data_IF_095467399723
#
_entry.id   IF_095467399723
#
_cell.length_a   1.000
_cell.length_b   1.000
_cell.length_c   1.000
_cell.angle_alpha   90.00
_cell.angle_beta   90.00
_cell.angle_gamma   90.00
#
_symmetry.space_group_name_H-M   'P 1'
#
loop_
_entity.id
_entity.type
_entity.pdbx_description
1 polymer ?
#
# COMPACT_ATOMS: atom_id res chain seq x y z
N UNK A 1 7.71 -15.07 -12.17
CA UNK A 1 7.13 -14.33 -11.78
C UNK A 1 5.82 -15.17 -10.83
N UNK A 2 5.44 -14.66 -9.94
CA UNK A 2 4.22 -15.22 -8.90
C UNK A 2 2.91 -14.89 -9.51
N UNK A 3 2.13 -15.91 -9.39
CA UNK A 3 0.75 -14.94 -9.35
C UNK A 3 0.42 -14.15 -8.13
N UNK A 4 -0.28 -13.15 -8.47
CA UNK A 4 -0.91 -12.24 -7.25
C UNK A 4 -2.39 -12.63 -6.79
N UNK A 5 -2.57 -13.25 -5.61
CA UNK A 5 -4.01 -13.09 -5.11
C UNK A 5 -4.93 -12.06 -4.65
N UNK A 6 -5.54 -11.44 -5.38
CA UNK A 6 -6.55 -10.29 -4.73
C UNK A 6 -6.80 -10.75 -3.22
N UNK A 7 -7.25 -11.83 -3.26
CA UNK A 7 -7.28 -12.05 -1.25
C UNK A 7 -6.34 -11.69 -0.57
N UNK A 8 -5.41 -11.81 -0.66
CA UNK A 8 -3.95 -12.11 0.10
C UNK A 8 -3.81 -10.21 -0.23
N UNK A 9 -4.51 -9.15 -0.80
CA UNK A 9 -4.11 -7.96 -1.11
C UNK A 9 -5.39 -7.55 -0.06
N UNK A 10 -6.63 -7.97 0.06
CA UNK A 10 -7.67 -7.31 0.74
C UNK A 10 -7.56 -7.40 2.22
N UNK A 11 -6.60 -6.38 2.87
CA UNK A 11 -6.88 -6.11 4.38
C UNK A 11 -6.25 -5.14 3.92
N UNK A 12 -6.03 -4.15 5.54
CA UNK A 12 -5.68 -2.88 6.08
C UNK A 12 -3.45 -3.20 6.18
N UNK A 13 -3.04 -2.67 4.74
CA UNK A 13 -1.83 -2.87 4.92
C UNK A 13 -1.21 -1.12 5.44
N UNK A 14 -0.40 -1.19 6.59
CA UNK A 14 0.80 0.06 7.36
C UNK A 14 2.06 -0.24 6.37
N UNK A 15 2.47 1.44 6.52
CA UNK A 15 3.61 1.65 5.95
C UNK A 15 4.99 1.39 6.90
N UNK A 16 5.50 0.09 6.62
CA UNK A 16 6.72 -0.26 7.69
C UNK A 16 8.42 -0.09 7.12
N UNK A 17 7.94 1.35 7.11
CA UNK A 17 9.36 2.45 6.83
C UNK A 17 10.59 2.13 7.30
N UNK A 18 10.62 1.22 8.46
CA UNK A 18 11.79 0.37 8.85
C UNK A 18 12.46 -0.36 7.93
N UNK A 19 11.63 -1.42 7.31
CA UNK A 19 12.13 -2.35 6.38
C UNK A 19 12.28 -1.64 4.92
N UNK A 20 12.01 -0.50 4.54
CA UNK A 20 11.99 0.02 3.08
C UNK A 20 13.65 0.14 2.55
N UNK A 21 13.55 -0.61 1.48
CA UNK A 21 14.85 -0.43 0.45
C UNK A 21 15.25 0.59 -0.29
N UNK A 22 16.02 0.97 -0.87
CA UNK A 22 16.44 2.15 -1.88
C UNK A 22 15.25 2.52 -2.72
N UNK A 23 14.49 1.44 -3.40
CA UNK A 23 13.81 1.77 -4.57
C UNK A 23 12.40 1.00 -3.94
N UNK A 24 12.14 0.23 -2.91
CA UNK A 24 11.04 -0.07 -2.75
C UNK A 24 10.42 0.16 -1.23
N UNK A 25 9.02 -0.04 -1.24
CA UNK A 25 8.47 0.37 0.10
C UNK A 25 8.07 -1.21 0.59
N UNK A 26 8.00 -1.31 1.87
CA UNK A 26 7.34 -2.19 2.83
C UNK A 26 6.24 -1.82 3.76
N UNK A 27 5.29 -2.80 3.17
CA UNK A 27 4.09 -3.05 3.57
C UNK A 27 3.83 -4.33 4.78
N UNK A 28 2.72 -4.08 6.13
CA UNK A 28 2.67 -4.97 6.61
C UNK A 28 1.41 -5.07 7.33
N UNK A 29 0.88 -6.28 7.67
CA UNK A 29 -0.67 -5.70 8.09
C UNK A 29 -0.41 -5.46 9.45
N UNK A 30 -1.99 -4.54 9.44
CA UNK A 30 -1.85 -3.38 10.74
C UNK A 30 -2.21 -4.62 12.06
N UNK A 31 -2.01 -5.77 12.31
CA UNK A 31 -1.85 -6.26 13.24
C UNK A 31 0.10 -7.17 13.79
N UNK A 32 0.76 -6.36 12.85
CA UNK A 32 2.23 -6.52 12.49
C UNK A 32 2.42 -5.92 14.27
N UNK A 33 3.94 -6.25 14.95
CA UNK A 33 4.08 -5.94 15.88
C UNK A 33 5.01 -4.67 15.30
N UNK A 34 4.65 -3.38 15.08
CA UNK A 34 5.45 -2.20 14.73
C UNK A 34 5.87 -1.46 15.73
N UNK A 35 7.49 -1.16 15.21
CA UNK A 35 8.50 -0.22 16.75
C UNK A 35 7.31 0.90 16.61
N UNK A 36 7.40 1.51 17.60
CA UNK A 36 7.06 3.08 18.13
C UNK A 36 7.29 4.02 16.83
N UNK A 37 6.34 4.51 16.68
CA UNK A 37 6.79 5.70 15.69
C UNK A 37 4.90 6.77 15.80
N UNK A 38 5.35 8.15 15.35
CA UNK A 38 4.17 9.03 15.54
C UNK A 38 3.02 8.53 15.04
N UNK A 39 3.39 8.11 13.32
CA UNK A 39 2.46 8.16 12.78
C UNK A 39 2.71 7.39 11.37
N UNK A 40 1.58 6.43 10.96
CA UNK A 40 2.59 5.57 9.62
C UNK A 40 1.39 5.46 8.06
N UNK A 41 1.68 5.87 7.99
CA UNK A 41 0.82 5.93 6.12
C UNK A 41 0.32 4.52 6.24
N UNK A 42 -0.76 4.49 5.28
CA UNK A 42 -1.09 2.90 5.06
C UNK A 42 -2.19 2.95 3.72
N UNK A 43 -2.82 1.81 3.54
CA UNK A 43 -4.15 1.77 2.54
C UNK A 43 -4.85 0.38 2.97
N UNK A 44 -5.95 0.47 3.22
CA UNK A 44 -7.29 -0.71 2.87
C UNK A 44 -7.33 -1.05 2.11
N UNK A 45 -6.99 -2.16 1.05
CA UNK A 45 -7.42 -2.85 0.04
C UNK A 45 -8.81 -3.39 0.20
N UNK A 46 -10.23 -3.29 -0.43
CA UNK A 46 -11.32 -3.85 -0.10
C UNK A 46 -11.45 -4.67 -1.33
N UNK A 47 -12.37 -5.99 -1.75
CA UNK A 47 -12.67 -6.58 -2.21
C UNK A 47 -13.22 -6.01 -3.97
N UNK A 48 -13.90 -5.44 -3.46
CA UNK A 48 -14.69 -4.46 -4.57
C UNK A 48 -14.09 -3.80 -5.23
N UNK A 49 -12.64 -3.71 -5.48
CA UNK A 49 -11.86 -2.48 -6.19
C UNK A 49 -11.89 -1.07 -5.32
N UNK A 50 -12.63 -0.96 -4.27
CA UNK A 50 -12.33 0.36 -3.51
C UNK A 50 -11.16 0.23 -2.53
N UNK A 51 -10.71 1.66 -2.49
CA UNK A 51 -9.42 1.27 -1.48
C UNK A 51 -9.59 2.54 -0.55
N UNK A 52 -9.16 2.27 0.66
CA UNK A 52 -8.91 3.73 1.79
C UNK A 52 -7.50 4.21 1.97
N UNK A 53 -6.87 4.91 1.46
CA UNK A 53 -5.48 5.34 2.08
C UNK A 53 -5.45 6.27 3.12
N UNK A 54 -4.46 6.42 3.75
CA UNK A 54 -4.85 6.88 5.05
C UNK A 54 -2.97 7.57 4.95
N UNK A 55 -3.27 8.72 4.84
CA UNK A 55 -1.95 9.68 4.79
C UNK A 55 -1.98 10.01 6.09
N UNK A 56 -0.59 10.64 6.50
CA UNK A 56 0.08 11.32 7.71
C UNK A 56 -0.52 12.73 7.26
N UNK A 57 -1.27 13.09 8.36
CA UNK A 57 -1.55 14.38 8.43
C UNK A 57 -0.63 15.12 9.30
N UNK A 58 -0.60 17.15 9.41
CA UNK A 58 -0.03 17.84 10.17
C UNK A 58 0.21 17.06 11.58
N UNK A 59 -0.82 16.56 12.23
CA UNK A 59 -0.82 16.00 13.60
C UNK A 59 -0.48 14.53 14.17
N UNK A 60 0.14 14.02 12.50
CA UNK A 60 1.00 12.88 12.77
C UNK A 60 -0.19 11.86 12.88
N UNK A 61 -1.32 12.00 12.29
CA UNK A 61 -2.65 11.18 12.72
C UNK A 61 -2.64 11.23 10.95
N UNK A 62 -2.79 9.80 10.80
CA UNK A 62 -3.65 9.54 9.37
C UNK A 62 -5.05 10.10 9.22
N UNK A 63 -5.33 10.52 7.97
CA UNK A 63 -6.23 10.49 7.38
C UNK A 63 -6.62 9.93 6.41
N UNK A 64 -8.48 9.49 6.73
CA UNK A 64 -8.77 9.00 5.79
C UNK A 64 -8.66 9.59 4.34
N UNK A 65 -8.74 8.39 2.96
CA UNK A 65 -8.74 9.39 1.55
C UNK A 65 -9.28 7.94 0.73
N UNK A 66 -10.77 8.46 0.51
CA UNK A 66 -11.21 7.24 -0.71
C UNK A 66 -10.90 7.33 -2.45
N UNK A 67 -10.32 5.73 -2.57
CA UNK A 67 -10.16 5.70 -3.69
C UNK A 67 -10.37 4.45 -4.33
N UNK A 68 -9.46 3.96 -5.63
CA UNK A 68 -9.84 2.66 -6.44
C UNK A 68 -8.29 2.10 -6.63
N UNK A 69 -8.36 0.77 -6.30
CA UNK A 69 -7.18 -0.10 -6.89
C UNK A 69 -7.51 -1.53 -7.60
N UNK A 70 -6.66 -1.42 -8.48
CA UNK A 70 -6.93 -3.01 -9.20
C UNK A 70 -5.24 -3.49 -9.32
N UNK A 71 -5.50 -4.57 -10.00
CA UNK A 71 -3.77 -5.67 -10.18
C UNK A 71 -4.00 -5.05 -11.75
N UNK A 72 -3.03 -5.38 -12.68
CA UNK A 72 -2.58 -5.44 -13.97
C UNK A 72 -1.31 -6.46 -13.85
N UNK A 73 -1.00 -7.53 -14.32
CA UNK A 73 -0.09 -8.16 -14.32
C UNK A 73 0.61 -8.18 -13.31
N UNK A 74 2.03 -7.55 -12.83
CA UNK A 74 2.24 -7.67 -11.07
C UNK A 74 2.29 -6.60 -10.80
N UNK A 75 1.52 -5.57 -11.13
CA UNK A 75 1.49 -4.14 -11.41
C UNK A 75 0.62 -3.88 -10.12
N UNK A 76 0.44 -3.25 -9.14
CA UNK A 76 -0.85 -2.20 -8.07
C UNK A 76 -1.09 -0.65 -8.63
N UNK A 77 -2.42 -0.74 -8.94
CA UNK A 77 -2.10 0.56 -9.84
C UNK A 77 -3.51 1.10 -8.63
N UNK A 78 -3.29 2.55 -8.46
CA UNK A 78 -4.32 2.84 -7.33
C UNK A 78 -4.43 4.55 -7.68
N UNK A 79 -6.07 4.69 -7.92
CA UNK A 79 -6.43 6.31 -8.26
C UNK A 79 -7.50 6.70 -6.93
N UNK A 80 -6.79 8.37 -6.56
CA UNK A 80 -7.70 8.50 -6.12
C UNK A 80 -8.25 9.84 -6.09
N UNK A 81 -9.74 10.01 -6.87
CA UNK A 81 -10.36 10.63 -7.33
C UNK A 81 -9.86 12.37 -7.56
N UNK A 82 -9.13 12.54 -6.40
CA UNK A 82 -8.82 14.09 -5.96
C UNK A 82 -7.49 14.73 -6.75
N UNK A 83 -6.78 13.68 -6.89
CA UNK A 83 -5.71 13.02 -7.41
C UNK A 83 -5.91 13.00 -9.20
N UNK A 84 -5.06 14.10 -9.65
CA UNK A 84 -4.98 14.40 -11.15
C UNK A 84 -4.16 12.67 -11.85
N UNK A 85 -3.27 11.86 -11.08
CA UNK A 85 -2.07 10.86 -11.27
C UNK A 85 -2.94 9.94 -10.50
N UNK A 86 -2.90 8.98 -11.62
CA UNK A 86 -3.08 7.45 -11.28
C UNK A 86 -1.73 6.88 -10.51
N UNK A 87 -1.27 5.94 -9.31
CA UNK A 87 -0.25 6.13 -8.71
C UNK A 87 -0.07 4.16 -9.09
N UNK A 88 1.32 3.81 -9.33
CA UNK A 88 1.64 2.40 -10.24
C UNK A 88 2.85 2.01 -9.75
N UNK A 89 2.60 0.79 -9.20
CA UNK A 89 3.38 0.23 -8.07
C UNK A 89 3.58 -0.97 -8.97
N UNK A 90 5.13 -1.38 -9.01
CA UNK A 90 5.55 -3.17 -8.81
C UNK A 90 5.72 -3.81 -8.12
N UNK A 91 4.57 -4.60 -7.94
CA UNK A 91 4.61 -5.49 -6.81
C UNK A 91 5.87 -6.96 -6.60
N UNK A 92 6.58 -6.28 -5.45
CA UNK A 92 8.12 -7.31 -5.61
C UNK A 92 7.87 -8.20 -4.96
N UNK A 93 6.56 -8.33 -3.88
CA UNK A 93 6.74 -9.30 -2.81
C UNK A 93 4.72 -9.38 -2.22
N UNK A 94 4.02 -10.40 -2.51
CA UNK A 94 3.04 -10.16 -1.71
C UNK A 94 2.54 -11.42 -0.75
N UNK A 95 2.60 -11.70 0.07
CA UNK A 95 2.10 -12.58 0.98
C UNK A 95 1.29 -12.39 2.37
N UNK A 96 0.97 -13.14 3.17
CA UNK A 96 -0.31 -12.84 4.13
C UNK A 96 -0.04 -11.80 4.91
N UNK A 97 1.31 -11.55 5.20
CA UNK A 97 2.24 -10.82 6.36
C UNK A 97 2.99 -9.51 5.89
N UNK A 98 3.23 -9.42 4.43
CA UNK A 98 4.26 -8.60 3.82
C UNK A 98 3.80 -8.38 2.43
N UNK A 99 3.99 -7.08 2.15
CA UNK A 99 3.51 -6.65 0.62
C UNK A 99 4.79 -5.43 0.45
N UNK A 100 5.42 -5.59 -0.25
CA UNK A 100 6.90 -4.91 -1.08
C UNK A 100 6.28 -4.14 -2.12
N UNK A 101 6.33 -3.07 -2.43
CA UNK A 101 5.93 -2.41 -3.69
C UNK A 101 7.08 -1.35 -4.19
N UNK A 102 7.68 -1.74 -5.61
CA UNK A 102 8.46 -0.62 -5.91
C UNK A 102 7.46 0.79 -7.01
N UNK A 103 7.40 1.53 -6.59
CA UNK A 103 6.90 3.07 -7.50
C UNK A 103 7.06 3.23 -8.66
N UNK A 104 6.47 3.60 -9.63
CA UNK A 104 7.02 3.84 -10.76
C UNK A 104 8.07 4.25 -11.09
N UNK A 105 8.34 5.59 -10.81
CA UNK A 105 9.57 6.26 -11.06
C UNK A 105 10.82 5.24 -11.17
N UNK A 106 11.16 4.04 -9.99
CA UNK A 106 12.29 3.04 -10.15
C UNK A 106 12.18 2.01 -11.05
N UNK A 107 11.33 1.91 -12.02
CA UNK A 107 10.94 0.71 -12.87
C UNK A 107 11.64 1.11 -14.13
#
# INVERSE_FOLDING_TARGET
>A
MFPVNQDTLCKHWVHSFEEDTEDSKVYRPESFQFPLARGREGMELKTDGALTGFQIGRNDVPAPEAGNWRIQDDKLLINYPNHNDAQEFLIREASDDKLVLTPKFFI
#
